data_IF_141871987580
#
_entry.id   IF_141871987580
#
_cell.length_a   1.000
_cell.length_b   1.000
_cell.length_c   1.000
_cell.angle_alpha   90.00
_cell.angle_beta   90.00
_cell.angle_gamma   90.00
#
_symmetry.space_group_name_H-M   'P 1'
#
loop_
_entity.id
_entity.type
_entity.pdbx_description
1 polymer ?
#
# COMPACT_ATOMS: atom_id res chain seq x y z
N UNK A 1 57.13 -14.41 19.74
CA UNK A 1 56.90 -13.93 18.07
C UNK A 1 57.67 -12.29 18.33
N UNK A 2 58.48 -12.32 17.14
CA UNK A 2 59.66 -11.17 17.49
C UNK A 2 58.69 -9.53 17.10
N UNK A 3 59.07 -8.90 17.97
CA UNK A 3 58.30 -7.69 18.13
C UNK A 3 58.39 -7.25 16.81
N UNK A 4 58.71 -6.84 15.89
CA UNK A 4 59.08 -6.50 14.57
C UNK A 4 57.78 -7.13 13.58
N UNK A 5 57.51 -8.46 13.63
CA UNK A 5 56.59 -8.97 12.88
C UNK A 5 55.15 -8.87 13.14
N UNK A 6 55.07 -8.65 15.11
CA UNK A 6 53.81 -8.28 15.50
C UNK A 6 53.13 -6.96 14.87
N UNK A 7 53.82 -6.18 15.04
CA UNK A 7 53.48 -4.94 14.46
C UNK A 7 52.86 -4.37 13.28
N UNK A 8 53.72 -5.56 11.92
CA UNK A 8 53.29 -5.34 10.41
C UNK A 8 52.61 -6.38 10.70
N UNK A 9 51.42 -7.32 11.47
CA UNK A 9 50.41 -7.98 11.38
C UNK A 9 49.18 -7.06 11.90
N UNK A 10 49.40 -6.31 12.83
CA UNK A 10 48.59 -5.29 13.03
C UNK A 10 48.23 -4.05 12.38
N UNK A 11 49.45 -3.81 11.49
CA UNK A 11 49.31 -2.62 10.33
C UNK A 11 47.91 -3.62 9.26
N UNK A 12 48.11 -4.33 8.68
CA UNK A 12 47.89 -4.98 7.96
C UNK A 12 46.39 -5.06 7.96
N UNK A 13 46.21 -5.51 9.05
CA UNK A 13 44.86 -5.73 9.64
C UNK A 13 43.74 -4.35 10.14
N UNK A 14 44.71 -3.50 10.10
CA UNK A 14 44.11 -1.87 9.81
C UNK A 14 43.63 -1.73 8.89
N UNK A 15 44.92 -1.57 7.27
CA UNK A 15 44.06 -1.12 6.04
C UNK A 15 43.38 -2.30 5.57
N UNK A 16 42.77 -3.15 6.11
CA UNK A 16 41.91 -3.79 5.44
C UNK A 16 40.14 -3.67 5.75
N UNK A 17 40.50 -2.51 7.09
CA UNK A 17 38.93 -2.06 7.23
C UNK A 17 38.47 -0.72 6.18
N UNK A 18 39.08 -0.44 5.51
CA UNK A 18 39.18 1.11 4.89
C UNK A 18 38.24 0.93 3.63
N UNK A 19 38.27 -0.08 3.41
CA UNK A 19 36.99 -0.33 2.31
C UNK A 19 35.13 -0.45 2.93
N UNK A 20 35.07 -0.22 3.72
CA UNK A 20 33.75 -0.48 4.18
C UNK A 20 32.96 0.04 3.09
N UNK A 21 31.51 -0.57 3.06
CA UNK A 21 31.15 -0.52 1.93
C UNK A 21 30.34 0.22 1.94
N UNK A 22 30.44 1.47 0.16
CA UNK A 22 29.38 2.36 0.22
C UNK A 22 28.07 2.58 0.30
N UNK A 23 27.48 3.26 1.01
CA UNK A 23 25.68 2.94 0.88
C UNK A 23 25.66 3.84 -0.08
N UNK A 24 25.47 3.45 -1.30
CA UNK A 24 24.76 3.87 -2.78
C UNK A 24 22.96 3.75 -2.57
N UNK A 25 22.20 5.08 -2.51
CA UNK A 25 20.93 4.94 -2.47
C UNK A 25 20.73 4.30 -3.86
N UNK A 26 19.61 3.49 -3.43
CA UNK A 26 18.91 2.65 -4.88
C UNK A 26 18.30 3.96 -5.41
N UNK A 27 18.72 4.14 -7.00
CA UNK A 27 17.35 4.94 -7.62
C UNK A 27 16.08 4.16 -8.01
N UNK A 28 15.64 5.06 -7.13
CA UNK A 28 13.90 4.75 -7.68
C UNK A 28 13.26 3.62 -8.35
N UNK A 29 12.86 3.13 -8.10
CA UNK A 29 11.61 2.70 -9.69
C UNK A 29 11.00 3.61 -10.44
N UNK A 30 10.86 3.31 -11.71
CA UNK A 30 9.60 3.73 -12.38
C UNK A 30 8.11 4.22 -11.56
N UNK A 31 7.91 6.03 -11.77
CA UNK A 31 6.83 6.16 -11.25
C UNK A 31 5.58 5.25 -11.81
N UNK A 32 4.63 4.61 -11.17
CA UNK A 32 3.50 3.84 -11.36
C UNK A 32 2.45 4.91 -12.21
N UNK A 33 2.17 4.40 -13.43
CA UNK A 33 1.60 5.24 -14.15
C UNK A 33 0.02 4.62 -14.63
N UNK A 34 -0.23 3.14 -14.41
CA UNK A 34 -1.32 2.46 -14.77
C UNK A 34 -2.05 1.99 -13.21
N UNK A 35 -3.37 2.22 -13.24
CA UNK A 35 -4.16 2.28 -12.24
C UNK A 35 -4.67 0.68 -11.79
N UNK A 36 -5.02 0.51 -10.47
CA UNK A 36 -5.06 -0.99 -9.96
C UNK A 36 -6.00 -1.52 -10.47
N UNK A 37 -6.48 -2.57 -10.75
CA UNK A 37 -7.56 -3.23 -11.19
C UNK A 37 -7.98 -3.96 -10.22
N UNK A 38 -9.52 -4.08 -10.47
CA UNK A 38 -10.08 -4.57 -9.33
C UNK A 38 -10.29 -6.29 -9.44
N UNK A 39 -10.06 -7.08 -8.35
CA UNK A 39 -9.56 -8.56 -8.74
C UNK A 39 -11.20 -8.76 -8.15
N UNK A 40 -11.84 -8.37 -7.30
CA UNK A 40 -13.30 -8.94 -6.43
C UNK A 40 -13.55 -7.28 -5.58
N UNK A 41 -15.21 -7.91 -5.49
CA UNK A 41 -15.51 -6.92 -4.68
C UNK A 41 -17.11 -7.43 -3.68
N UNK A 42 -17.32 -7.25 -2.41
CA UNK A 42 -18.30 -7.77 -1.29
C UNK A 42 -18.62 -6.58 -0.88
N UNK A 43 -19.72 -6.34 -1.20
CA UNK A 43 -20.83 -7.27 -2.30
C UNK A 43 -20.19 -7.34 -3.76
N UNK A 44 -20.73 -8.17 -4.58
CA UNK A 44 -20.69 -7.92 -5.84
C UNK A 44 -21.15 -6.97 -6.38
N UNK A 45 -20.48 -6.62 -7.57
CA UNK A 45 -20.82 -5.50 -8.39
C UNK A 45 -22.22 -5.51 -8.80
N UNK A 46 -22.77 -4.46 -9.05
CA UNK A 46 -24.07 -4.58 -9.77
C UNK A 46 -25.16 -5.05 -8.77
N UNK A 47 -24.76 -6.07 -7.72
CA UNK A 47 -25.94 -6.21 -6.51
C UNK A 47 -26.34 -5.62 -6.06
N UNK A 48 -28.36 -5.47 -5.97
CA UNK A 48 -28.97 -4.39 -5.26
C UNK A 48 -29.49 -5.60 -4.33
N UNK A 49 -29.62 -4.16 -3.19
CA UNK A 49 -30.82 -4.44 -1.66
C UNK A 49 -29.81 -5.26 -1.08
N UNK A 50 -28.32 -5.52 -0.70
CA UNK A 50 -27.18 -6.01 0.40
C UNK A 50 -27.09 -4.90 1.58
N UNK A 51 -27.98 -6.05 2.69
CA UNK A 51 -27.63 -5.39 3.92
C UNK A 51 -26.74 -5.59 5.02
N UNK A 52 -25.44 -5.34 4.24
CA UNK A 52 -24.10 -5.01 4.81
C UNK A 52 -23.35 -3.78 4.98
N UNK A 53 -23.12 -3.96 6.38
CA UNK A 53 -22.92 -1.62 6.53
C UNK A 53 -21.24 -2.17 6.14
N UNK A 54 -20.98 -3.12 5.38
CA UNK A 54 -19.09 -3.42 4.80
C UNK A 54 -19.53 -3.68 3.78
N UNK A 55 -18.72 -2.60 2.66
CA UNK A 55 -18.19 -2.92 1.41
C UNK A 55 -16.36 -3.33 1.51
N UNK A 56 -15.96 -4.44 0.78
CA UNK A 56 -14.48 -4.60 0.42
C UNK A 56 -14.40 -4.66 -0.77
N UNK A 57 -13.25 -4.15 -1.25
CA UNK A 57 -12.70 -4.30 -2.50
C UNK A 57 -11.51 -4.62 -2.46
N UNK A 58 -11.26 -5.45 -3.35
CA UNK A 58 -9.52 -6.48 -3.34
C UNK A 58 -9.20 -6.02 -4.45
N UNK A 59 -8.08 -5.58 -5.03
CA UNK A 59 -7.41 -4.99 -5.77
C UNK A 59 -6.19 -6.20 -5.97
N UNK A 60 -5.79 -6.08 -7.37
CA UNK A 60 -4.43 -6.38 -7.69
C UNK A 60 -2.93 -6.04 -7.20
N UNK A 61 -2.90 -4.89 -6.63
CA UNK A 61 -2.04 -4.31 -6.56
C UNK A 61 -1.67 -3.81 -4.81
N UNK A 62 -0.68 -3.11 -4.34
CA UNK A 62 -1.13 -2.68 -2.86
C UNK A 62 -1.09 -1.01 -3.30
N UNK A 63 -2.75 -0.48 -2.63
CA UNK A 63 -2.92 0.88 -2.74
C UNK A 63 -2.64 1.88 -1.37
N UNK A 64 -2.17 3.00 -1.70
CA UNK A 64 -2.16 3.51 -0.55
C UNK A 64 -3.40 5.38 -0.47
N UNK A 65 -3.69 5.11 0.86
CA UNK A 65 -5.11 6.11 0.59
C UNK A 65 -4.81 7.49 0.13
N UNK A 66 -4.07 7.85 -0.24
CA UNK A 66 -3.63 9.60 -0.52
C UNK A 66 -4.80 9.41 -1.31
N UNK A 67 -5.92 10.61 -1.16
CA UNK A 67 -7.02 10.74 -1.62
C UNK A 67 -8.28 9.96 -2.71
N UNK A 68 -8.66 8.49 -1.90
CA UNK A 68 -9.56 7.98 -2.03
C UNK A 68 -10.47 8.00 -2.33
N UNK A 69 -11.13 9.05 -0.93
CA UNK A 69 -12.42 9.51 -0.62
C UNK A 69 -12.70 10.89 -1.84
N UNK A 70 -11.78 11.18 -2.61
CA UNK A 70 -12.20 12.23 -3.74
C UNK A 70 -12.16 11.57 -5.26
N UNK A 71 -11.98 10.27 -5.05
CA UNK A 71 -12.28 9.67 -6.36
C UNK A 71 -13.16 8.62 -6.32
N UNK A 72 -13.66 8.23 -5.21
CA UNK A 72 -15.02 7.46 -4.94
C UNK A 72 -16.24 8.16 -5.14
N UNK A 73 -16.81 8.37 -5.97
CA UNK A 73 -18.26 8.62 -6.10
C UNK A 73 -19.44 8.28 -5.61
N UNK A 74 -19.88 8.30 -4.42
CA UNK A 74 -21.00 8.01 -4.33
C UNK A 74 -22.66 8.51 -4.30
N UNK A 75 -23.37 7.58 -4.88
CA UNK A 75 -24.52 8.12 -5.27
C UNK A 75 -25.75 7.09 -4.65
N UNK A 76 -26.71 7.53 -4.17
CA UNK A 76 -27.03 8.92 -3.76
C UNK A 76 -26.07 9.74 -2.34
N UNK A 77 -25.95 11.05 -2.44
CA UNK A 77 -25.22 11.08 -1.27
C UNK A 77 -26.01 11.07 0.10
N UNK A 78 -24.51 10.59 1.05
CA UNK A 78 -24.62 10.13 2.43
C UNK A 78 -24.61 11.44 3.02
N UNK A 79 -25.64 11.43 4.20
CA UNK A 79 -25.71 12.33 5.48
C UNK A 79 -24.60 12.31 6.04
N UNK A 80 -23.45 11.12 6.58
CA UNK A 80 -22.54 10.61 6.92
C UNK A 80 -21.48 10.35 6.19
N UNK A 81 -20.32 10.34 6.37
CA UNK A 81 -19.37 10.11 5.25
C UNK A 81 -19.10 8.85 5.99
N UNK A 82 -18.29 7.68 5.08
CA UNK A 82 -18.20 6.08 5.56
C UNK A 82 -16.83 6.50 6.14
N UNK A 83 -16.68 5.46 6.93
CA UNK A 83 -15.09 5.32 7.02
C UNK A 83 -14.54 4.71 5.95
N UNK A 84 -12.93 5.03 5.44
CA UNK A 84 -12.46 4.40 4.58
C UNK A 84 -11.37 3.75 4.94
N UNK A 85 -10.72 2.75 4.93
CA UNK A 85 -9.08 2.15 4.87
C UNK A 85 -9.19 1.04 4.12
N UNK A 86 -7.74 0.91 4.11
CA UNK A 86 -6.87 0.27 3.45
C UNK A 86 -6.37 -1.08 4.13
N UNK A 87 -6.63 -2.04 4.22
CA UNK A 87 -5.88 -3.63 4.77
C UNK A 87 -5.38 -3.96 3.62
N UNK A 88 -4.08 -3.71 3.37
CA UNK A 88 -2.86 -4.53 2.48
C UNK A 88 -3.44 -4.15 0.65
N UNK A 89 -4.09 -5.20 -0.07
CA UNK A 89 -4.57 -5.15 -1.16
C UNK A 89 -6.14 -4.82 -1.52
N UNK A 90 -7.02 -4.31 -0.15
CA UNK A 90 -7.98 -4.68 -0.11
C UNK A 90 -8.38 -3.15 0.68
N UNK A 91 -9.38 -2.64 0.05
CA UNK A 91 -10.03 -1.22 0.52
C UNK A 91 -11.66 -1.82 1.04
N UNK A 92 -11.13 -1.16 1.93
CA UNK A 92 -12.58 -1.23 3.23
C UNK A 92 -13.44 0.13 3.41
N UNK A 93 -14.85 -0.18 3.03
CA UNK A 93 -15.46 1.03 3.31
C UNK A 93 -16.65 0.72 4.28
N UNK A 94 -16.55 1.20 5.65
CA UNK A 94 -17.57 0.81 6.44
C UNK A 94 -19.09 2.19 6.39
N UNK A 95 -19.94 1.68 6.22
CA UNK A 95 -21.21 2.35 5.86
C UNK A 95 -21.93 2.69 7.38
N UNK A 96 -22.02 3.91 7.63
CA UNK A 96 -22.44 3.80 9.26
C UNK A 96 -24.51 3.71 8.92
N UNK A 97 -25.24 3.32 7.38
CA UNK A 97 -26.47 3.58 7.80
C UNK A 97 -27.04 2.67 6.61
N UNK A 98 -27.82 2.40 6.64
CA UNK A 98 -28.58 1.21 5.81
C UNK A 98 -29.29 1.69 4.30
N UNK A 99 -28.46 2.33 3.75
CA UNK A 99 -28.70 3.03 2.43
C UNK A 99 -28.64 1.55 1.28
N UNK A 100 -29.92 1.68 0.66
CA UNK A 100 -29.79 0.78 -0.44
C UNK A 100 -29.20 1.73 -1.33
N UNK A 101 -27.78 0.62 -1.67
CA UNK A 101 -26.87 1.60 -2.29
C UNK A 101 -26.94 0.30 -4.11
N UNK A 102 -27.46 0.98 -4.66
CA UNK A 102 -26.60 0.54 -6.73
C UNK A 102 -25.42 0.63 -6.14
N UNK A 103 -24.86 -0.54 -6.28
CA UNK A 103 -23.72 -0.27 -5.91
C UNK A 103 -23.26 -0.65 -7.69
N UNK A 104 -23.25 0.29 -8.71
CA UNK A 104 -22.55 0.58 -9.82
C UNK A 104 -20.80 1.21 -9.93
N UNK A 105 -19.87 0.00 -9.84
CA UNK A 105 -18.76 0.48 -9.84
C UNK A 105 -18.42 0.66 -11.22
N UNK A 106 -18.55 2.08 -11.63
CA UNK A 106 -17.58 2.72 -12.51
C UNK A 106 -16.29 2.61 -12.21
N UNK A 107 -15.66 1.56 -13.00
CA UNK A 107 -14.32 1.82 -13.98
C UNK A 107 -14.74 2.75 -14.63
#
# INVERSE_FOLDING_TARGET
>A
MNKPVFLILISIILLSTINCARVGSPIGGKKDILAPEIIESTPNNYSKNFGSDKIEIELNEFVRLNNLQQKLVISPPLDEKPEIFVRGKSIIIELFYDICFHFQVFC
#
